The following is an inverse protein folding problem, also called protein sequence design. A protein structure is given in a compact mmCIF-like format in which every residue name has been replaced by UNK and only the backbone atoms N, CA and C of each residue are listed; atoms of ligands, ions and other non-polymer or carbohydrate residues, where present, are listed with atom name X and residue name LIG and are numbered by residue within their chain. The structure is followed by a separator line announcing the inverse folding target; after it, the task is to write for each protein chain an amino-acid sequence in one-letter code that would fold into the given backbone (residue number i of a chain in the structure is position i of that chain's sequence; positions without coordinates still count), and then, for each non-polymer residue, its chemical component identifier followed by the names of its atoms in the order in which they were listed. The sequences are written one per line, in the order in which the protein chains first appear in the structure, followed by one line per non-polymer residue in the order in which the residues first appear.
data_IF_691290437726
#
_entry.id   IF_691290437726
#
_cell.length_a   1.000
_cell.length_b   1.000
_cell.length_c   1.000
_cell.angle_alpha   90.00
_cell.angle_beta   90.00
_cell.angle_gamma   90.00
#
_symmetry.space_group_name_H-M   'P 1'
#
loop_
_entity.id
_entity.type
_entity.pdbx_description
1 polymer ?
#
# COMPACT_ATOMS: atom_id res chain seq x y z
N UNK A 1 -4.12 4.02 5.93
CA UNK A 1 -3.46 2.78 5.01
C UNK A 1 -2.31 2.19 5.02
N UNK A 2 -2.39 0.86 5.09
CA UNK A 2 -0.66 0.26 5.99
C UNK A 2 0.28 0.27 4.87
N UNK A 3 0.42 1.57 3.91
CA UNK A 3 1.53 1.78 3.08
C UNK A 3 1.92 0.77 2.14
N UNK A 4 0.76 -0.06 1.88
CA UNK A 4 0.48 -1.18 0.66
C UNK A 4 0.22 -0.30 -0.91
N UNK A 5 1.11 -0.78 -1.77
CA UNK A 5 0.71 -0.18 -2.91
C UNK A 5 -0.48 -0.97 -4.00
N UNK A 6 -0.31 -2.03 -3.69
CA UNK A 6 -1.25 -3.27 -4.00
C UNK A 6 -1.75 -4.27 -3.47
N UNK A 7 -2.67 -4.59 -3.77
CA UNK A 7 -3.96 -5.27 -2.89
C UNK A 7 -4.51 -6.35 -3.68
N UNK A 8 -4.73 -7.51 -2.96
CA UNK A 8 -5.40 -8.77 -3.76
C UNK A 8 -7.19 -8.27 -4.52
N UNK A 9 -7.72 -7.36 -3.10
CA UNK A 9 -9.00 -6.93 -3.29
C UNK A 9 -8.58 -5.22 -3.51
N UNK A 10 -8.83 -5.11 -4.43
CA UNK A 10 -8.86 -3.38 -5.00
C UNK A 10 -9.55 -2.55 -3.39
N UNK A 11 -8.58 -1.88 -2.86
CA UNK A 11 -9.72 -0.65 -1.68
C UNK A 11 -9.28 -1.80 -0.51
N UNK A 12 -9.28 -2.97 -0.17
CA UNK A 12 -8.77 -3.50 1.08
C UNK A 12 -8.04 -4.48 0.86
N UNK A 13 -7.23 -4.26 2.48
CA UNK A 13 -5.94 -4.63 2.82
C UNK A 13 -6.71 -6.24 3.13
N UNK A 14 -5.80 -7.60 3.10
CA UNK A 14 -6.05 -8.71 3.49
C UNK A 14 -4.84 -8.94 4.33
N UNK A 15 -5.11 -10.14 5.38
CA UNK A 15 -3.70 -10.12 6.40
C UNK A 15 -2.72 -10.51 5.01
N UNK A 16 -3.17 -11.25 4.45
CA UNK A 16 -2.29 -12.09 3.06
C UNK A 16 -1.42 -10.85 2.74
N UNK A 17 -2.08 -9.69 1.92
CA UNK A 17 -1.40 -8.36 1.86
C UNK A 17 -0.48 -7.90 2.92
N UNK A 18 -0.66 -8.12 4.07
CA UNK A 18 -0.03 -7.39 5.19
C UNK A 18 1.10 -8.25 5.11
N UNK A 19 1.48 -9.72 5.34
CA UNK A 19 2.19 -10.29 5.61
C UNK A 19 3.35 -10.46 3.98
N UNK A 20 2.65 -10.21 2.84
CA UNK A 20 3.76 -10.03 1.70
C UNK A 20 3.66 -8.50 1.26
N UNK A 21 4.86 -8.08 1.23
CA UNK A 21 5.16 -7.07 1.04
C UNK A 21 4.92 -6.53 -0.16
N UNK A 22 3.66 -6.78 -1.24
CA UNK A 22 3.54 -6.41 -2.30
C UNK A 22 3.46 -4.38 -2.60
N UNK A 23 4.75 -4.04 -2.38
CA UNK A 23 5.13 -2.76 -3.06
C UNK A 23 6.06 -3.26 -4.32
N UNK A 24 5.52 -3.84 -5.05
CA UNK A 24 5.96 -3.26 -6.47
C UNK A 24 6.73 -2.37 -7.20
N UNK A 25 7.71 -1.81 -7.99
CA UNK A 25 8.56 -0.70 -8.47
C UNK A 25 7.00 0.10 -9.16
N UNK A 26 7.24 1.37 -9.66
CA UNK A 26 6.10 1.85 -10.57
C UNK A 26 6.96 2.00 -11.63
N UNK A 27 6.40 2.61 -12.76
CA UNK A 27 7.06 2.86 -13.98
C UNK A 27 8.27 3.81 -13.83
N UNK A 28 8.30 4.98 -13.16
CA UNK A 28 9.43 5.68 -12.53
C UNK A 28 10.25 5.22 -12.10
N UNK A 29 10.00 4.22 -11.35
CA UNK A 29 11.12 3.62 -10.00
C UNK A 29 11.51 2.67 -10.52
N UNK A 30 11.28 1.90 -11.82
CA UNK A 30 11.70 0.92 -13.09
C UNK A 30 12.39 1.47 -13.70
N UNK A 31 12.47 2.76 -14.61
CA UNK A 31 13.01 3.41 -15.47
C UNK A 31 14.30 4.06 -14.17
N UNK A 32 13.69 4.31 -13.29
CA UNK A 32 15.50 4.84 -12.44
C UNK A 32 16.52 3.33 -12.18
N UNK A 33 15.75 1.89 -12.00
CA UNK A 33 16.35 0.64 -11.49
C UNK A 33 17.05 0.89 -12.74
N UNK A 34 16.37 0.97 -14.15
CA UNK A 34 17.26 0.65 -15.40
C UNK A 34 18.25 1.06 -15.74
N UNK A 35 18.34 2.75 -15.47
CA UNK A 35 19.41 3.64 -15.34
C UNK A 35 20.96 3.46 -14.87
N UNK A 36 20.62 3.00 -13.47
CA UNK A 36 21.49 2.05 -12.57
C UNK A 36 22.33 1.35 -12.93
N UNK A 37 21.04 0.40 -13.63
CA UNK A 37 21.65 -0.98 -14.40
C UNK A 37 22.83 -0.77 -15.29
N UNK A 38 22.30 -0.06 -15.91
CA UNK A 38 23.32 0.16 -17.53
C UNK A 38 23.93 0.96 -16.62
N UNK A 39 24.18 1.73 -15.76
CA UNK A 39 25.60 2.62 -15.57
C UNK A 39 26.62 1.45 -14.66
N UNK A 40 25.89 0.64 -14.13
CA UNK A 40 26.80 -0.54 -13.51
C UNK A 40 27.67 -0.54 -14.77
N UNK A 41 26.63 -1.52 -16.07
CA UNK A 41 26.99 -2.59 -17.32
C UNK A 41 28.11 -1.75 -17.96
N UNK A 42 27.81 -0.89 -18.33
CA UNK A 42 29.22 0.22 -18.57
C UNK A 42 30.13 0.43 -17.87
N UNK A 43 30.34 0.31 -16.83
CA UNK A 43 31.50 0.58 -16.13
C UNK A 43 32.33 -1.09 -15.82
N UNK A 44 31.54 -2.11 -15.63
CA UNK A 44 31.69 -3.38 -15.66
C UNK A 44 32.43 -3.48 -17.10
N UNK A 45 31.81 -3.25 -18.04
CA UNK A 45 32.79 -3.39 -19.50
C UNK A 45 33.93 -2.78 -19.48
N UNK A 46 33.63 -1.07 -19.11
CA UNK A 46 34.92 -0.61 -18.64
C UNK A 46 36.53 -1.17 -18.14
N UNK A 47 35.93 -1.89 -17.02
CA UNK A 47 36.81 -2.65 -16.10
C UNK A 47 37.61 -4.11 -17.30
N UNK A 48 36.32 -4.45 -18.36
CA UNK A 48 36.73 -5.74 -18.91
C UNK A 48 37.58 -5.08 -19.95
N UNK A 49 36.95 -4.24 -20.49
CA UNK A 49 38.33 -3.72 -21.88
C UNK A 49 39.28 -3.19 -21.41
N UNK A 50 39.80 -2.81 -20.38
CA UNK A 50 41.13 -2.52 -19.44
C UNK A 50 41.99 -3.60 -18.92
N UNK A 51 41.44 -4.67 -19.04
CA UNK A 51 41.87 -5.88 -18.91
C UNK A 51 42.28 -6.11 -17.43
N UNK A 52 41.38 -5.34 -16.90
CA UNK A 52 41.66 -4.98 -14.88
C UNK A 52 40.54 -6.82 -14.52
N UNK A 53 41.27 -7.29 -13.73
CA UNK A 53 40.63 -8.95 -13.45
C UNK A 53 40.40 -8.08 -11.73
N UNK A 54 38.50 -8.77 -11.69
CA UNK A 54 37.78 -8.50 -10.62
C UNK A 54 37.07 -9.45 -10.02
N UNK A 55 36.94 -9.57 -9.01
CA UNK A 55 36.41 -10.48 -8.19
C UNK A 55 35.10 -10.55 -7.73
N UNK A 56 34.46 -11.20 -7.18
CA UNK A 56 33.01 -10.91 -6.57
C UNK A 56 32.67 -10.11 -5.47
N UNK A 57 33.55 -9.58 -4.83
CA UNK A 57 33.57 -8.37 -3.20
C UNK A 57 34.17 -7.09 -4.24
N UNK A 58 34.76 -7.64 -5.42
CA UNK A 58 35.02 -6.20 -6.05
C UNK A 58 33.92 -5.74 -6.54
N UNK A 59 32.94 -6.27 -7.10
CA UNK A 59 32.08 -6.08 -7.69
C UNK A 59 30.70 -5.70 -6.85
N UNK A 60 30.59 -5.86 -5.57
CA UNK A 60 29.83 -5.90 -4.13
C UNK A 60 30.43 -3.74 -3.90
N UNK A 61 31.62 -4.14 -4.03
CA UNK A 61 32.47 -2.74 -3.29
C UNK A 61 31.81 -1.48 -4.31
N UNK A 62 31.64 -1.94 -5.66
CA UNK A 62 31.76 -1.12 -6.97
C UNK A 62 30.46 -0.90 -6.86
N UNK A 63 29.62 -2.01 -6.77
CA UNK A 63 27.57 -1.68 -6.96
C UNK A 63 27.86 -0.72 -5.85
N UNK A 64 27.81 -1.44 -4.96
CA UNK A 64 27.42 0.36 -3.59
C UNK A 64 28.02 1.58 -3.74
N UNK A 65 29.55 1.67 -4.27
CA UNK A 65 29.63 3.01 -4.78
C UNK A 65 28.75 3.70 -5.84
N UNK A 66 28.36 2.90 -7.00
CA UNK A 66 27.45 3.19 -8.08
C UNK A 66 26.10 3.05 -7.43
N UNK A 67 25.45 2.53 -6.56
CA UNK A 67 24.86 3.16 -5.77
C UNK A 67 24.27 4.32 -5.04
N UNK A 68 25.47 4.95 -4.22
CA UNK A 68 25.53 5.46 -3.15
C UNK A 68 26.11 6.99 -4.48
N UNK A 69 26.68 6.93 -5.37
CA UNK A 69 26.65 7.74 -6.83
C UNK A 69 25.69 8.34 -7.05
N UNK A 70 24.50 7.40 -6.60
CA UNK A 70 22.94 7.96 -7.28
C UNK A 70 21.83 8.07 -5.35
N UNK A 71 22.66 8.72 -4.98
CA UNK A 71 22.15 8.84 -3.39
C UNK A 71 21.31 7.77 -3.30
N UNK A 72 21.53 6.51 -3.34
CA UNK A 72 20.79 5.37 -2.75
C UNK A 72 21.31 5.01 -1.55
N UNK A 73 20.49 4.54 -0.80
CA UNK A 73 21.22 4.19 0.61
C UNK A 73 21.39 2.96 0.56
N UNK A 74 22.50 1.90 1.17
CA UNK A 74 22.78 0.78 1.31
C UNK A 74 22.13 0.15 2.36
N UNK A 75 21.38 -1.41 2.28
CA UNK A 75 21.00 -2.07 3.23
C UNK A 75 21.85 -2.87 3.80
N UNK A 76 22.26 -1.98 4.97
CA UNK A 76 23.91 -2.84 5.86
C UNK A 76 22.72 -3.80 6.75
N UNK A 77 21.72 -3.73 7.27
CA UNK A 77 21.15 -4.23 8.23
C UNK A 77 20.20 -5.70 7.74
N UNK A 78 20.72 -6.35 6.52
CA UNK A 78 20.46 -7.42 5.98
C UNK A 78 20.32 -8.63 6.84
N UNK A 79 19.41 -9.28 6.93
CA UNK A 79 19.45 -10.35 8.32
C UNK A 79 19.47 -10.46 9.44
N UNK A 80 19.39 -9.17 10.25
CA UNK A 80 19.33 -8.68 11.50
C UNK A 80 17.77 -8.54 11.90
N UNK A 81 16.81 -8.94 11.30
CA UNK A 81 15.40 -9.41 11.67
C UNK A 81 15.20 -10.72 11.29
N UNK A 82 14.21 -11.61 11.98
CA UNK A 82 14.11 -12.71 11.22
C UNK A 82 12.64 -12.60 10.86
N UNK A 83 12.02 -13.31 9.67
CA UNK A 83 10.83 -13.89 9.51
C UNK A 83 10.27 -13.57 10.01
N UNK A 84 10.10 -14.73 11.31
CA UNK A 84 9.02 -14.52 12.59
C UNK A 84 9.07 -13.51 13.04
N UNK A 85 10.25 -12.34 13.25
CA UNK A 85 9.79 -11.46 14.07
C UNK A 85 9.11 -9.87 13.23
N UNK A 86 9.76 -10.21 11.78
CA UNK A 86 8.68 -9.25 10.52
C UNK A 86 7.40 -9.96 10.40
N UNK A 87 7.29 -11.08 10.41
CA UNK A 87 5.30 -11.30 10.40
C UNK A 87 4.97 -11.44 11.87
N UNK A 88 5.60 -11.13 13.08
CA UNK A 88 4.91 -10.79 14.23
C UNK A 88 4.42 -9.40 14.01
N UNK A 89 5.18 -8.52 13.65
CA UNK A 89 5.34 -7.15 13.64
C UNK A 89 4.24 -6.49 12.44
N UNK A 90 4.55 -7.21 11.30
CA UNK A 90 3.14 -7.59 10.75
C UNK A 90 1.76 -7.33 10.60
N UNK A 91 1.31 -8.72 11.62
CA UNK A 91 0.49 -9.31 12.20
C UNK A 91 -0.49 -8.20 13.21
N UNK A 92 0.71 -7.72 14.03
CA UNK A 92 0.28 -6.78 14.93
C UNK A 92 -0.73 -5.28 14.32
N UNK A 93 0.36 -5.00 13.34
CA UNK A 93 -0.08 -3.89 12.89
C UNK A 93 -1.02 -4.11 11.88
N UNK A 94 -1.79 -5.20 11.45
CA UNK A 94 -2.79 -5.66 10.58
C UNK A 94 -4.06 -5.69 11.70
N UNK A 95 -3.83 -6.08 12.93
CA UNK A 95 -5.03 -6.36 13.60
C UNK A 95 -5.02 -4.94 13.97
N UNK A 96 -4.32 -4.02 14.41
CA UNK A 96 -4.65 -2.27 14.62
C UNK A 96 -5.34 -1.82 13.45
N UNK A 97 -4.81 -2.37 12.33
CA UNK A 97 -5.70 -1.26 10.98
C UNK A 97 -6.71 -1.85 10.91
N UNK A 98 -7.27 -3.62 11.29
CA UNK A 98 -8.48 -3.73 11.31
C UNK A 98 -9.69 -3.29 12.17
N UNK A 99 -9.01 -3.26 13.33
CA UNK A 99 -9.61 -2.20 14.26
C UNK A 99 -10.48 -1.10 14.51
N UNK A 100 -9.27 -0.46 13.89
CA UNK A 100 -10.06 1.68 13.31
C UNK A 100 -10.60 1.30 11.48
N UNK A 101 -10.71 0.01 11.03
CA UNK A 101 -11.85 0.07 9.70
C UNK A 101 -12.69 -0.22 10.28
N UNK A 102 -12.83 -1.10 11.26
CA UNK A 102 -14.31 -1.75 11.86
C UNK A 102 -14.68 -0.17 12.42
N UNK A 103 -14.08 0.46 13.22
CA UNK A 103 -14.78 1.97 13.97
C UNK A 103 -15.57 2.54 12.77
N UNK A 104 -14.56 3.12 11.84
CA UNK A 104 -15.17 3.91 10.55
C UNK A 104 -16.25 3.08 10.08
N UNK A 105 -16.12 2.01 9.84
CA UNK A 105 -16.92 1.56 9.19
C UNK A 105 -18.39 1.19 10.04
N UNK A 106 -18.55 1.44 11.46
CA UNK A 106 -19.90 1.15 12.25
C UNK A 106 -19.73 2.82 12.07
N UNK A 107 -19.31 3.25 12.45
CA UNK A 107 -19.75 5.19 12.25
C UNK A 107 -20.58 5.68 11.01
N UNK A 108 -20.15 4.70 9.73
CA UNK A 108 -20.58 5.00 8.34
C UNK A 108 -21.94 4.41 8.27
N UNK A 109 -22.13 3.35 9.02
CA UNK A 109 -23.61 2.81 9.51
C UNK A 109 -24.24 3.15 9.71
N UNK A 110 -24.47 3.84 11.06
CA UNK A 110 -24.79 4.41 12.05
C UNK A 110 -25.60 5.79 11.05
N UNK A 111 -24.75 6.78 10.52
CA UNK A 111 -25.30 7.91 9.53
C UNK A 111 -26.19 7.65 8.55
N UNK A 112 -25.53 6.71 7.67
CA UNK A 112 -26.97 5.85 6.89
C UNK A 112 -28.08 5.61 7.81
N UNK A 113 -28.00 4.38 8.57
CA UNK A 113 -29.24 4.21 9.13
C UNK A 113 -30.13 5.91 9.90
N UNK A 114 -29.16 6.63 10.35
CA UNK A 114 -29.95 8.32 10.35
C UNK A 114 -30.27 8.74 9.33
N UNK A 115 -30.22 8.48 8.14
CA UNK A 115 -30.25 9.53 6.79
C UNK A 115 -31.67 8.54 6.30
N UNK A 116 -31.68 7.22 6.12
CA UNK A 116 -32.76 6.22 5.87
C UNK A 116 -34.17 6.34 6.79
N UNK A 117 -33.85 7.00 8.12
CA UNK A 117 -34.79 7.25 8.98
C UNK A 117 -35.76 8.13 8.71
N UNK A 118 -34.80 9.72 8.39
CA UNK A 118 -35.06 10.74 7.92
C UNK A 118 -35.94 10.56 6.40
N UNK A 119 -35.59 10.10 5.97
CA UNK A 119 -36.35 9.41 4.28
C UNK A 119 -37.80 8.71 5.08
N UNK A 120 -37.23 7.51 5.73
CA UNK A 120 -38.78 6.92 5.95
C UNK A 120 -39.62 8.35 6.57
N UNK A 121 -39.52 8.69 7.99
CA UNK A 121 -40.59 10.03 8.04
C UNK A 121 -40.81 11.13 7.50
N UNK A 122 -40.10 11.62 6.48
CA UNK A 122 -40.57 12.37 5.18
C UNK A 122 -41.40 11.61 4.45
N UNK A 123 -41.55 10.45 4.03
CA UNK A 123 -42.25 9.55 3.36
C UNK A 123 -43.59 9.61 3.89
N UNK A 124 -43.66 9.00 5.35
CA UNK A 124 -44.80 9.02 6.05
C UNK A 124 -45.20 10.54 6.27
N UNK A 125 -44.64 11.35 6.46
CA UNK A 125 -45.63 12.74 6.51
C UNK A 125 -46.02 13.17 4.85
N UNK A 126 -45.45 12.88 4.00
CA UNK A 126 -46.06 12.79 2.66
C UNK A 126 -47.23 12.12 2.44
N UNK A 127 -47.35 10.79 3.17
CA UNK A 127 -48.43 10.17 2.79
C UNK A 127 -49.59 10.75 3.98
N UNK A 128 -49.12 10.89 4.85
CA UNK A 128 -50.32 11.57 5.64
C UNK A 128 -51.04 12.89 5.37
N UNK A 129 -50.60 13.59 4.83
CA UNK A 129 -50.69 14.54 3.80
C UNK A 129 -51.86 14.50 2.95
N UNK A 130 -51.37 13.29 2.05
CA UNK A 130 -52.40 12.76 0.85
C UNK A 130 -53.93 12.24 1.13
N UNK A 131 -53.35 11.36 2.46
CA UNK A 131 -54.98 11.00 3.32
C UNK A 131 -56.01 11.57 3.14
N UNK A 132 -55.44 12.82 4.34
CA UNK A 132 -55.86 13.49 5.12
C UNK A 132 -56.92 14.85 3.88
N UNK A 133 -55.98 14.93 2.76
CA UNK A 133 -56.78 15.80 1.67
C UNK A 133 -58.09 14.67 0.75
N UNK A 134 -57.87 13.49 1.23
CA UNK A 134 -59.15 12.57 0.37
C UNK A 134 -60.25 12.98 1.74
N UNK A 135 -60.14 12.61 2.95
CA UNK A 135 -61.37 12.68 3.82
C UNK A 135 -61.93 13.70 3.36
N UNK A 136 -61.08 15.20 3.53
CA UNK A 136 -62.00 16.42 3.31
C UNK A 136 -62.57 16.77 1.84
N UNK A 137 -62.42 15.91 0.66
CA UNK A 137 -63.61 15.76 -0.15
C UNK A 137 -64.90 14.73 0.17
N UNK A 138 -65.68 14.47 0.88
CA UNK A 138 -66.49 13.65 1.42
C UNK A 138 -67.54 14.28 1.79
#
# INVERSE_FOLDING_TARGET
MMGLTSTEKDGKVTKGDALIGKNYLNEKEIGQLKLIVEQFLAYAEAQALAEKPMYMRDWVQKLRLVLTMNEKSILEHAGKISHEMAVAKATEEYIAYKEQQRQIERFESIKQLDQDLKRIAARTNNRKKSDDGEILKK
#
